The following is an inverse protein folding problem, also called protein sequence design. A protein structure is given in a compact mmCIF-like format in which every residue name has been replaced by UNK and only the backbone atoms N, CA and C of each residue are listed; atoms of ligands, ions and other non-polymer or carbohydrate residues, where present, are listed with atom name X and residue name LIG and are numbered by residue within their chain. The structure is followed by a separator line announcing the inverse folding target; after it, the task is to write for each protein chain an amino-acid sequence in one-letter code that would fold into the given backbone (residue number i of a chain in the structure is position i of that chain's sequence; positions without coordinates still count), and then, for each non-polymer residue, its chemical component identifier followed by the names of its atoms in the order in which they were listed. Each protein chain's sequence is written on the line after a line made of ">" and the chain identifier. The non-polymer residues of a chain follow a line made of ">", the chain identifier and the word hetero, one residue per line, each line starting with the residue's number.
data_IF_031497626087
#
_entry.id   IF_031497626087
#
_cell.length_a   1.000
_cell.length_b   1.000
_cell.length_c   1.000
_cell.angle_alpha   90.00
_cell.angle_beta   90.00
_cell.angle_gamma   90.00
#
_symmetry.space_group_name_H-M   'P 1'
#
loop_
_entity.id
_entity.type
_entity.pdbx_description
1 polymer ?
#
# COMPACT_ATOMS: atom_id res chain seq x y z
N UNK A 1 -8.70 -1.39 -29.34
CA UNK A 1 -7.59 -0.59 -28.37
C UNK A 1 -6.77 -2.30 -27.30
N UNK A 2 -5.67 -2.53 -28.11
CA UNK A 2 -4.46 -3.19 -27.40
C UNK A 2 -4.33 -2.88 -26.16
N UNK A 3 -4.79 -3.59 -25.12
CA UNK A 3 -3.85 -3.60 -23.73
C UNK A 3 -3.01 -3.43 -23.97
N UNK A 4 -2.04 -3.14 -23.14
CA UNK A 4 -0.41 -2.98 -23.50
C UNK A 4 -0.54 -3.50 -21.97
N UNK A 5 -0.33 -4.91 -21.91
CA UNK A 5 -0.49 -5.28 -20.43
C UNK A 5 1.27 -5.54 -19.72
N UNK A 6 1.27 -4.75 -18.48
CA UNK A 6 2.34 -4.91 -17.87
C UNK A 6 2.81 -5.86 -17.33
N UNK A 7 3.64 -6.44 -17.45
CA UNK A 7 4.27 -7.78 -16.76
C UNK A 7 4.43 -7.33 -14.63
N UNK A 8 3.96 -7.89 -14.39
CA UNK A 8 4.38 -8.39 -12.68
C UNK A 8 4.23 -9.37 -12.27
N UNK A 9 5.66 -9.77 -11.14
CA UNK A 9 5.30 -10.43 -10.59
C UNK A 9 4.44 -11.02 -9.92
N UNK A 10 3.67 -12.17 -9.61
CA UNK A 10 3.05 -12.81 -8.41
C UNK A 10 3.65 -13.58 -7.47
N UNK A 11 4.12 -13.42 -6.14
CA UNK A 11 4.65 -14.16 -5.53
C UNK A 11 3.98 -14.66 -4.30
N UNK A 12 4.05 -15.73 -4.14
CA UNK A 12 2.71 -16.79 -3.44
C UNK A 12 4.01 -17.65 -2.59
N UNK A 13 3.82 -17.39 -1.02
CA UNK A 13 4.95 -18.32 -0.29
C UNK A 13 3.97 -18.37 0.90
N UNK A 14 4.25 -19.17 1.64
CA UNK A 14 3.98 -19.33 3.21
C UNK A 14 5.14 -18.40 4.13
N UNK A 15 4.88 -17.48 5.06
CA UNK A 15 5.68 -16.91 5.36
C UNK A 15 6.34 -15.48 4.71
N UNK A 16 5.93 -14.82 3.51
CA UNK A 16 6.12 -13.69 2.42
C UNK A 16 6.69 -12.80 3.59
N UNK A 17 5.63 -11.92 4.74
CA UNK A 17 5.90 -11.45 5.47
C UNK A 17 6.83 -11.15 6.06
N UNK A 18 7.86 -12.38 6.07
CA UNK A 18 9.15 -12.14 6.84
C UNK A 18 10.37 -11.97 5.59
N UNK A 19 10.07 -11.58 4.71
CA UNK A 19 11.24 -11.54 3.20
C UNK A 19 10.44 -10.04 3.06
N UNK A 20 9.75 -9.17 3.52
CA UNK A 20 9.07 -8.12 2.76
C UNK A 20 10.31 -6.80 2.36
N UNK A 21 11.24 -6.81 3.76
CA UNK A 21 12.52 -5.82 3.07
C UNK A 21 13.02 -6.12 1.77
N UNK A 22 13.56 -7.50 2.24
CA UNK A 22 14.52 -8.11 0.84
C UNK A 22 13.58 -7.93 -0.74
N UNK A 23 12.34 -8.44 -0.60
CA UNK A 23 11.48 -8.18 -1.93
C UNK A 23 11.46 -6.47 -2.38
N UNK A 24 11.19 -6.35 -1.50
CA UNK A 24 10.89 -4.77 -1.87
C UNK A 24 12.58 -3.65 -2.25
N UNK A 25 13.20 -4.03 -1.47
CA UNK A 25 14.55 -3.73 -2.02
C UNK A 25 15.27 -3.50 -3.35
N UNK A 26 14.87 -4.98 -4.22
CA UNK A 26 14.74 -5.59 -5.34
C UNK A 26 14.14 -4.19 -6.12
N UNK A 27 13.22 -3.93 -5.91
CA UNK A 27 12.36 -2.92 -7.01
C UNK A 27 12.39 -1.62 -6.44
N UNK A 28 12.80 -1.30 -4.98
CA UNK A 28 12.23 -0.01 -4.92
C UNK A 28 13.62 0.93 -4.08
N UNK A 29 13.92 1.63 -4.73
CA UNK A 29 15.36 2.25 -4.11
C UNK A 29 15.10 3.40 -3.36
N UNK A 30 14.40 3.96 -2.76
CA UNK A 30 13.88 5.06 -2.29
C UNK A 30 13.50 4.91 -0.64
N UNK A 31 13.28 5.61 0.31
CA UNK A 31 13.23 5.18 1.87
C UNK A 31 12.09 5.27 2.25
N UNK A 32 11.29 6.17 1.89
CA UNK A 32 9.30 6.19 2.07
C UNK A 32 8.79 5.43 1.32
N UNK A 33 7.70 4.77 2.50
CA UNK A 33 6.85 3.43 1.65
C UNK A 33 5.52 4.17 2.29
N UNK A 34 4.52 4.54 1.55
CA UNK A 34 3.04 4.78 2.09
C UNK A 34 2.16 3.33 1.70
N UNK A 35 1.74 3.32 3.35
CA UNK A 35 0.71 1.83 2.87
C UNK A 35 -0.40 2.39 3.26
N UNK A 36 -1.35 1.80 2.75
CA UNK A 36 -2.61 1.81 2.64
C UNK A 36 -3.26 0.35 3.23
N UNK A 37 -4.47 0.81 4.13
CA UNK A 37 -4.68 -0.37 4.50
C UNK A 37 -6.32 -0.53 5.56
N UNK A 38 -6.84 -1.23 6.07
CA UNK A 38 -7.97 -0.72 7.13
C UNK A 38 -7.17 -1.06 8.37
N UNK A 39 -8.72 -0.67 9.31
CA UNK A 39 -8.37 -0.53 10.53
C UNK A 39 -7.98 -1.77 11.27
N UNK A 40 -8.88 -3.18 11.06
CA UNK A 40 -8.91 -4.64 11.56
C UNK A 40 -7.20 -4.85 11.09
N UNK A 41 -6.88 -4.81 9.73
CA UNK A 41 -5.40 -5.30 9.71
C UNK A 41 -4.65 -4.39 10.04
N UNK A 42 -4.53 -3.15 9.89
CA UNK A 42 -3.29 -2.42 10.73
C UNK A 42 -3.36 -2.83 12.46
N UNK A 43 -4.13 -3.08 13.20
CA UNK A 43 -4.44 -3.15 14.18
C UNK A 43 -3.43 -4.54 15.02
N UNK A 44 -3.66 -5.33 13.79
CA UNK A 44 -3.30 -7.49 14.11
C UNK A 44 -1.72 -6.82 13.06
N UNK A 45 -1.73 -5.94 12.26
CA UNK A 45 0.00 -6.23 11.25
C UNK A 45 0.89 -5.16 11.57
N UNK A 46 0.41 -3.68 11.77
CA UNK A 46 1.61 -2.97 12.21
C UNK A 46 2.33 -3.12 12.61
N UNK A 47 2.77 -3.73 14.27
CA UNK A 47 4.31 -4.03 14.62
C UNK A 47 5.02 -4.65 13.58
N UNK A 48 4.49 -6.27 12.55
CA UNK A 48 4.71 -6.84 11.92
C UNK A 48 5.69 -6.16 10.90
N UNK A 49 4.38 -5.46 10.14
CA UNK A 49 5.03 -4.90 9.06
C UNK A 49 6.45 -3.72 9.20
N UNK A 50 5.94 -2.84 10.51
CA UNK A 50 7.18 -1.71 10.58
C UNK A 50 8.60 -2.93 11.16
N UNK A 51 8.55 -4.03 11.82
CA UNK A 51 9.92 -4.70 11.90
C UNK A 51 9.90 -5.76 10.77
N UNK A 52 9.71 -5.52 9.58
CA UNK A 52 9.79 -6.52 8.52
C UNK A 52 9.68 -5.64 7.33
N UNK A 53 9.91 -4.16 7.68
CA UNK A 53 10.13 -3.03 6.58
C UNK A 53 11.28 -2.53 7.41
N UNK A 54 12.35 -2.96 8.11
CA UNK A 54 12.94 -2.00 9.04
C UNK A 54 13.94 -0.99 8.49
N UNK A 55 14.32 -1.16 6.97
CA UNK A 55 15.24 -0.23 6.21
C UNK A 55 14.30 1.08 5.59
N UNK A 56 13.04 1.15 5.85
CA UNK A 56 11.80 1.70 5.41
C UNK A 56 11.67 3.03 6.44
N UNK A 57 11.28 4.26 6.01
CA UNK A 57 10.16 5.15 6.64
C UNK A 57 8.95 4.74 6.26
N UNK A 58 8.13 4.20 7.55
CA UNK A 58 6.48 3.93 7.01
C UNK A 58 5.71 4.65 7.16
N UNK A 59 4.67 5.26 5.71
CA UNK A 59 3.72 6.09 6.50
C UNK A 59 2.24 5.05 6.10
N UNK A 60 1.56 5.30 7.03
CA UNK A 60 0.45 4.33 7.32
C UNK A 60 -0.65 5.38 6.72
N UNK A 61 -1.99 5.33 5.81
CA UNK A 61 -3.36 5.74 5.12
C UNK A 61 -3.94 4.83 5.93
N UNK A 62 -4.93 4.46 7.55
CA UNK A 62 -5.58 3.86 7.88
C UNK A 62 -6.80 4.13 7.39
N UNK A 63 -8.00 3.35 6.43
CA UNK A 63 -9.22 3.28 6.21
C UNK A 63 -10.20 2.82 6.97
N UNK A 64 -11.20 3.19 7.16
CA UNK A 64 -12.45 2.20 7.93
C UNK A 64 -12.56 0.91 7.03
N UNK A 65 -12.83 -0.17 7.85
CA UNK A 65 -13.19 -1.75 7.00
C UNK A 65 -14.59 -1.14 6.32
N UNK A 66 -14.20 -2.43 5.23
CA UNK A 66 -15.81 -2.91 4.47
C UNK A 66 -16.06 -1.70 2.99
N UNK A 67 -17.08 -1.83 2.59
CA UNK A 67 -17.72 -1.69 1.26
C UNK A 67 -17.95 -0.02 1.53
N UNK A 68 -18.20 0.55 2.38
CA UNK A 68 -18.30 1.70 2.28
C UNK A 68 -17.67 2.62 2.13
N UNK A 69 -15.93 2.21 2.58
CA UNK A 69 -14.84 3.12 2.20
C UNK A 69 -14.51 3.13 0.69
N UNK A 70 -15.21 1.90 0.01
CA UNK A 70 -15.18 2.49 -1.50
C UNK A 70 -16.17 3.54 -2.11
N UNK A 71 -15.76 4.77 -1.45
CA UNK A 71 -16.47 6.26 -2.45
C UNK A 71 -15.59 7.21 -2.67
N UNK A 72 -15.86 8.24 -3.37
CA UNK A 72 -15.19 9.20 -3.47
C UNK A 72 -14.58 10.25 -2.29
N UNK A 73 -15.51 10.06 -1.48
CA UNK A 73 -15.13 11.04 -0.22
C UNK A 73 -13.73 10.03 0.34
N UNK A 74 -13.86 9.01 0.36
CA UNK A 74 -12.55 8.12 1.08
C UNK A 74 -11.32 8.65 0.47
N UNK A 75 -11.94 8.39 -0.76
CA UNK A 75 -10.84 8.52 -2.04
C UNK A 75 -10.18 9.46 -1.25
N UNK A 76 -10.96 10.75 -1.94
CA UNK A 76 -10.36 12.23 -1.30
C UNK A 76 -9.55 12.18 -0.46
N UNK A 77 -9.94 11.56 0.96
CA UNK A 77 -9.23 11.60 2.04
C UNK A 77 -7.97 11.03 2.14
N UNK A 78 -8.11 9.72 1.61
CA UNK A 78 -6.72 9.27 1.41
C UNK A 78 -6.00 9.54 0.36
N UNK A 79 -6.50 10.42 -0.69
CA UNK A 79 -4.95 11.71 -1.76
C UNK A 79 -4.69 12.74 -0.90
N UNK A 80 -5.73 13.23 0.23
CA UNK A 80 -5.14 14.35 0.78
C UNK A 80 -4.25 13.95 1.72
N UNK A 81 -4.45 12.98 2.69
CA UNK A 81 -3.35 12.26 3.88
C UNK A 81 -2.23 12.23 3.06
N UNK A 82 -2.16 11.09 2.10
CA UNK A 82 -0.79 10.88 0.98
C UNK A 82 -0.22 12.30 0.75
N UNK A 83 -0.63 13.07 -0.02
CA UNK A 83 -0.25 14.32 -0.05
C UNK A 83 0.33 15.31 1.04
N UNK A 84 0.06 15.07 1.94
CA UNK A 84 0.41 15.69 3.58
C UNK A 84 1.58 15.08 3.98
N UNK A 85 1.58 13.58 4.37
CA UNK A 85 2.57 12.88 4.13
C UNK A 85 3.76 13.30 3.35
N UNK A 86 3.96 14.29 2.11
CA UNK A 86 4.79 14.29 1.27
C UNK A 86 4.80 13.55 0.46
N UNK A 87 4.28 12.43 -0.09
CA UNK A 87 3.79 11.57 -0.76
C UNK A 87 4.11 12.25 -2.43
N UNK A 88 5.22 11.64 -2.92
CA UNK A 88 5.79 11.59 -4.88
C UNK A 88 6.04 10.75 -5.56
N UNK A 89 5.91 11.01 -6.78
CA UNK A 89 5.19 10.16 -8.21
C UNK A 89 6.48 8.97 -8.66
N UNK A 90 7.14 9.02 -7.34
CA UNK A 90 8.66 8.44 -7.47
C UNK A 90 8.25 7.28 -5.90
N UNK A 91 7.73 7.39 -5.15
CA UNK A 91 7.38 6.44 -3.82
C UNK A 91 6.52 5.89 -4.39
N UNK A 92 7.08 4.81 -3.40
CA UNK A 92 6.20 3.24 -3.24
C UNK A 92 5.31 3.35 -2.64
N UNK A 93 3.60 2.99 -3.16
CA UNK A 93 2.49 2.88 -2.25
C UNK A 93 2.02 0.87 -2.36
N UNK A 94 1.48 0.82 -1.42
CA UNK A 94 1.18 -0.87 -0.87
C UNK A 94 0.11 -0.65 -0.64
N UNK A 95 -0.66 -1.80 -0.59
CA UNK A 95 -2.35 -1.86 -0.58
C UNK A 95 -2.15 -3.12 0.14
N UNK A 96 -2.09 -2.71 1.34
CA UNK A 96 -2.26 -3.78 2.26
C UNK A 96 -3.61 -4.37 2.92
N UNK A 97 -4.68 -4.93 2.47
CA UNK A 97 -5.24 -5.99 2.87
C UNK A 97 -6.44 -6.44 1.57
N UNK A 98 -7.74 -6.97 1.73
CA UNK A 98 -8.48 -7.46 0.48
C UNK A 98 -8.90 -6.33 -0.73
N UNK A 99 -9.92 -7.13 -1.13
CA UNK A 99 -10.50 -6.09 -2.35
C UNK A 99 -10.71 -4.60 -2.64
N UNK A 100 -11.28 -3.86 -1.38
CA UNK A 100 -11.43 -2.91 -0.98
C UNK A 100 -10.57 -2.25 -1.04
N UNK A 101 -9.49 -2.47 0.14
CA UNK A 101 -8.33 -1.71 0.01
C UNK A 101 -7.26 -2.10 -1.53
N UNK A 102 -7.70 -2.93 -2.06
CA UNK A 102 -6.95 -3.01 -3.29
C UNK A 102 -7.34 -1.56 -4.62
N UNK A 103 -8.82 -1.89 -4.73
CA UNK A 103 -9.49 -0.79 -5.62
C UNK A 103 -9.18 0.10 -5.38
N UNK A 104 -9.30 0.47 -3.93
CA UNK A 104 -8.99 2.34 -3.63
C UNK A 104 -7.73 2.62 -4.01
N UNK A 105 -6.65 1.89 -3.37
CA UNK A 105 -5.76 2.29 -3.51
C UNK A 105 -4.78 2.76 -4.94
N UNK A 106 -5.33 1.38 -5.74
CA UNK A 106 -5.52 1.04 -7.18
C UNK A 106 -5.89 2.68 -7.93
N UNK A 107 -7.42 2.95 -7.52
CA UNK A 107 -7.54 4.12 -8.17
C UNK A 107 -6.83 5.35 -7.66
N UNK A 108 -6.50 5.39 -6.47
CA UNK A 108 -5.20 6.22 -6.01
C UNK A 108 -4.32 6.36 -6.41
N UNK A 109 -3.88 5.26 -6.85
CA UNK A 109 -2.50 5.15 -8.03
C UNK A 109 -2.26 5.41 -9.09
N UNK A 110 -3.53 5.37 -9.56
CA UNK A 110 -3.90 5.32 -11.29
C UNK A 110 -3.84 7.32 -11.38
N UNK A 111 -4.11 8.33 -10.52
CA UNK A 111 -4.23 9.41 -10.44
C UNK A 111 -2.88 10.18 -10.55
#
# INVERSE_FOLDING_TARGET
>A
MKLVLKNYNILIQNHLLNQLNLEIKKLYQHQDIFIITDENLYKIYHDTLKKELYDFHIHFVVIKPGEHSKSLKTYQEVVSKLIDLGMRRNHLMIAFGGGVVGDLAGFVAAT
#
